data_IF_879145988925
#
_entry.id   IF_879145988925
#
_cell.length_a   1.000
_cell.length_b   1.000
_cell.length_c   1.000
_cell.angle_alpha   90.00
_cell.angle_beta   90.00
_cell.angle_gamma   90.00
#
_symmetry.space_group_name_H-M   'P 1'
#
loop_
_entity.id
_entity.type
_entity.pdbx_description
1 polymer ?
#
# COMPACT_ATOMS: atom_id res chain seq x y z
N UNK A 1 -70.03 -17.10 -17.50
CA UNK A 1 -69.24 -18.14 -18.01
C UNK A 1 -67.85 -17.06 -18.49
N UNK A 2 -66.91 -17.06 -17.31
CA UNK A 2 -65.70 -16.14 -17.57
C UNK A 2 -64.53 -16.89 -17.55
N UNK A 3 -64.04 -16.75 -18.76
CA UNK A 3 -62.29 -17.54 -19.05
C UNK A 3 -61.51 -17.16 -18.56
N UNK A 4 -60.59 -16.51 -17.61
CA UNK A 4 -59.55 -15.57 -17.56
C UNK A 4 -58.73 -16.65 -16.88
N UNK A 5 -57.25 -16.95 -17.56
CA UNK A 5 -55.75 -16.67 -17.48
C UNK A 5 -54.96 -16.15 -16.09
N UNK A 6 -54.35 -16.76 -15.38
CA UNK A 6 -53.27 -16.58 -14.54
C UNK A 6 -52.13 -16.79 -15.49
N UNK A 7 -51.17 -16.21 -15.08
CA UNK A 7 -50.41 -15.90 -14.17
C UNK A 7 -49.38 -14.68 -13.88
N UNK A 8 -48.96 -14.25 -12.71
CA UNK A 8 -47.61 -13.77 -11.88
C UNK A 8 -47.70 -14.31 -10.62
N UNK A 9 -47.13 -15.12 -10.14
CA UNK A 9 -45.83 -14.80 -9.13
C UNK A 9 -44.93 -13.40 -8.66
N UNK A 10 -45.15 -12.65 -7.94
CA UNK A 10 -44.46 -11.84 -7.81
C UNK A 10 -43.31 -11.97 -7.26
N UNK A 11 -42.34 -12.53 -7.57
CA UNK A 11 -40.56 -12.95 -7.37
C UNK A 11 -40.26 -11.28 -7.17
N UNK A 12 -40.35 -10.99 -6.15
CA UNK A 12 -39.70 -9.74 -5.57
C UNK A 12 -37.86 -10.33 -5.06
N UNK A 13 -37.68 -10.33 -6.29
CA UNK A 13 -35.69 -10.92 -6.32
C UNK A 13 -35.03 -9.76 -5.41
N UNK A 14 -34.44 -9.70 -4.46
CA UNK A 14 -33.80 -8.25 -4.49
C UNK A 14 -32.58 -7.56 -6.06
N UNK A 15 -33.71 -6.31 -6.20
CA UNK A 15 -32.68 -6.20 -7.06
C UNK A 15 -32.02 -4.90 -6.81
N UNK A 16 -30.45 -5.61 -6.89
CA UNK A 16 -29.08 -4.71 -6.25
C UNK A 16 -28.19 -5.24 -7.18
N UNK A 17 -28.12 -5.88 -8.38
CA UNK A 17 -26.43 -5.94 -9.18
C UNK A 17 -26.39 -4.47 -9.21
N UNK A 18 -25.27 -3.69 -8.05
CA UNK A 18 -24.20 -3.02 -8.08
C UNK A 18 -23.38 -3.12 -8.13
N UNK A 19 -23.18 -2.56 -9.61
CA UNK A 19 -21.48 -3.18 -10.09
C UNK A 19 -20.65 -2.82 -9.16
N UNK A 20 -20.13 -4.25 -8.81
CA UNK A 20 -19.25 -4.18 -8.01
C UNK A 20 -17.98 -3.01 -7.81
N UNK A 21 -18.23 -1.58 -7.00
CA UNK A 21 -17.08 -0.49 -7.50
C UNK A 21 -15.70 -1.28 -6.21
N UNK A 22 -14.62 -1.24 -7.01
CA UNK A 22 -13.54 -1.84 -6.50
C UNK A 22 -13.43 -1.51 -4.69
N UNK A 23 -13.54 -2.41 -3.79
CA UNK A 23 -13.03 -2.02 -2.17
C UNK A 23 -12.30 -1.06 -2.19
N UNK A 24 -12.32 0.23 -2.60
CA UNK A 24 -11.25 0.96 -1.76
C UNK A 24 -11.52 1.37 -0.54
N UNK A 25 -10.25 0.77 0.45
CA UNK A 25 -10.17 1.08 1.57
C UNK A 25 -10.37 2.70 1.76
N UNK A 26 -10.70 3.05 3.69
CA UNK A 26 -11.01 4.55 3.86
C UNK A 26 -9.43 4.72 4.16
N UNK A 27 -8.22 4.11 4.36
CA UNK A 27 -6.93 4.26 4.87
C UNK A 27 -6.05 3.35 4.04
N UNK A 28 -4.54 3.43 4.20
CA UNK A 28 -3.52 2.89 3.57
C UNK A 28 -3.46 1.31 4.30
N UNK A 29 -3.94 0.53 3.54
CA UNK A 29 -3.66 -1.00 4.43
C UNK A 29 -2.70 -1.40 3.47
N UNK A 30 -1.72 -1.85 4.37
CA UNK A 30 -0.50 -2.63 4.15
C UNK A 30 -0.62 -4.49 4.38
N UNK A 31 -0.42 -5.36 3.34
CA UNK A 31 -0.79 -6.92 2.98
C UNK A 31 0.19 -6.89 4.32
N UNK A 32 0.29 -8.16 4.29
CA UNK A 32 1.35 -9.04 4.54
C UNK A 32 2.72 -9.45 3.61
N UNK A 33 3.70 -9.73 4.33
CA UNK A 33 4.69 -9.86 3.66
C UNK A 33 4.96 -10.94 3.28
N UNK A 34 5.54 -11.42 2.07
CA UNK A 34 5.86 -12.30 1.32
C UNK A 34 7.31 -12.85 0.98
N UNK A 35 7.93 -13.91 1.36
CA UNK A 35 9.41 -13.97 0.54
C UNK A 35 9.28 -15.00 -0.55
N UNK A 36 10.26 -14.60 -1.52
CA UNK A 36 11.06 -15.81 -2.35
C UNK A 36 12.38 -15.91 -1.85
N UNK A 37 13.13 -16.57 -2.54
CA UNK A 37 14.58 -16.85 -2.06
C UNK A 37 15.75 -15.27 -2.69
N UNK A 38 15.12 -14.27 -3.43
CA UNK A 38 15.86 -13.53 -3.95
C UNK A 38 15.01 -12.02 -3.09
N UNK A 39 13.97 -12.21 -3.23
CA UNK A 39 13.08 -10.62 -2.64
C UNK A 39 11.77 -10.84 -1.68
N UNK A 40 11.77 -9.87 -0.61
CA UNK A 40 10.92 -9.25 -0.20
C UNK A 40 9.64 -8.94 -0.81
N UNK A 41 8.56 -8.99 -0.73
CA UNK A 41 7.17 -8.40 -1.73
C UNK A 41 6.37 -7.96 -0.74
N UNK A 42 5.71 -7.15 -0.90
CA UNK A 42 4.19 -6.69 -0.15
C UNK A 42 3.29 -5.62 -0.97
N UNK A 43 2.06 -5.98 -1.00
CA UNK A 43 0.83 -4.89 -1.60
C UNK A 43 0.50 -3.67 -0.79
N UNK A 44 0.44 -2.63 -1.47
CA UNK A 44 -0.19 -1.49 -0.39
C UNK A 44 -1.70 -1.45 -1.36
N UNK A 45 -2.61 -1.07 -0.60
CA UNK A 45 -4.10 -0.87 -1.10
C UNK A 45 -3.95 0.87 -0.42
N UNK A 46 -4.01 1.52 -1.51
CA UNK A 46 -4.47 2.94 -1.21
C UNK A 46 -5.80 3.37 -0.89
N UNK A 47 -5.65 4.52 -0.58
CA UNK A 47 -7.33 4.84 -0.70
C UNK A 47 -8.03 5.59 -1.97
N UNK A 48 -9.50 5.90 -2.13
CA UNK A 48 -9.89 6.23 -2.95
C UNK A 48 -8.38 8.12 -3.70
N UNK A 49 -8.51 8.39 -2.66
CA UNK A 49 -8.26 9.81 -3.17
C UNK A 49 -6.67 9.50 -3.74
N UNK A 50 -6.22 8.61 -3.34
CA UNK A 50 -4.62 8.73 -3.06
C UNK A 50 -4.33 7.83 -4.82
N UNK A 51 -5.35 6.97 -5.20
CA UNK A 51 -5.40 6.23 -6.28
C UNK A 51 -5.20 7.26 -7.36
N UNK A 52 -6.43 8.19 -6.95
CA UNK A 52 -6.68 9.03 -7.97
C UNK A 52 -5.61 10.30 -8.08
N UNK A 53 -4.67 10.47 -7.07
CA UNK A 53 -3.36 11.67 -7.41
C UNK A 53 -2.44 11.08 -7.83
N UNK A 54 -2.23 9.44 -7.56
CA UNK A 54 -1.55 8.60 -8.15
C UNK A 54 -1.64 8.06 -9.78
N UNK A 55 -2.52 8.35 -10.19
CA UNK A 55 -3.02 8.39 -11.22
C UNK A 55 -3.00 9.29 -12.23
N UNK A 56 -3.10 10.72 -11.87
CA UNK A 56 -2.59 11.74 -11.93
C UNK A 56 -0.81 12.03 -12.23
N UNK A 57 -0.76 11.59 -11.54
CA UNK A 57 0.87 11.44 -11.36
C UNK A 57 1.65 11.01 -12.77
N UNK A 58 0.65 9.70 -12.73
CA UNK A 58 1.71 8.75 -13.65
C UNK A 58 0.97 8.12 -15.03
N UNK A 59 -0.37 8.82 -14.70
CA UNK A 59 -1.19 9.08 -15.88
C UNK A 59 -1.66 7.05 -16.04
N UNK A 60 -1.14 6.37 -14.94
CA UNK A 60 -1.76 5.11 -15.33
C UNK A 60 -0.35 4.26 -16.07
N UNK A 61 0.64 4.65 -16.45
CA UNK A 61 1.41 4.13 -17.61
C UNK A 61 3.06 4.37 -17.15
N UNK A 62 3.59 5.00 -15.92
CA UNK A 62 4.84 5.00 -14.93
C UNK A 62 4.49 4.33 -14.02
N UNK A 63 5.82 3.24 -13.42
CA UNK A 63 5.89 3.20 -12.08
C UNK A 63 6.13 4.27 -11.38
N UNK A 64 5.63 4.25 -9.82
CA UNK A 64 6.25 5.02 -8.70
C UNK A 64 7.66 5.16 -8.28
N UNK A 65 8.21 6.56 -8.25
CA UNK A 65 9.92 6.40 -7.34
C UNK A 65 9.40 6.34 -5.93
N UNK A 66 10.80 6.23 -5.15
CA UNK A 66 10.64 6.46 -3.58
C UNK A 66 9.71 7.49 -3.36
N UNK A 67 10.26 8.80 -3.66
CA UNK A 67 9.82 9.62 -3.10
C UNK A 67 7.99 10.21 -3.45
N UNK A 68 7.80 9.74 -4.94
CA UNK A 68 6.25 9.67 -5.18
C UNK A 68 5.39 8.78 -4.59
N UNK A 69 5.65 7.90 -4.08
CA UNK A 69 4.88 7.04 -3.32
C UNK A 69 4.78 7.20 -1.78
N UNK A 70 6.13 8.07 -1.27
CA UNK A 70 6.13 8.52 -0.34
C UNK A 70 5.38 10.09 0.06
N UNK A 71 5.03 10.74 -0.71
CA UNK A 71 3.98 12.08 -1.46
C UNK A 71 2.63 11.52 -1.22
N UNK A 72 2.56 10.52 -1.44
CA UNK A 72 0.87 9.51 -1.49
C UNK A 72 0.79 9.44 0.06
N UNK A 73 1.50 9.61 0.61
CA UNK A 73 1.37 9.01 2.14
C UNK A 73 1.93 7.45 2.57
N UNK A 74 2.62 6.70 1.60
CA UNK A 74 2.83 5.32 1.85
C UNK A 74 3.90 5.13 2.29
N UNK A 75 4.02 4.77 3.67
CA UNK A 75 5.24 4.47 4.85
C UNK A 75 5.61 3.40 5.08
N UNK A 76 7.25 2.81 4.14
CA UNK A 76 7.82 1.57 4.42
C UNK A 76 9.57 1.69 4.63
N UNK A 77 10.08 0.79 5.11
CA UNK A 77 11.39 0.80 5.25
C UNK A 77 11.71 1.38 3.42
N UNK A 78 13.18 1.66 4.12
CA UNK A 78 13.92 1.99 3.01
C UNK A 78 14.27 0.43 2.07
N UNK A 79 14.65 0.85 0.56
CA UNK A 79 14.55 -0.56 -0.32
C UNK A 79 13.67 -1.31 -1.26
N UNK A 80 12.20 -0.65 -0.63
CA UNK A 80 10.89 -1.29 -1.21
C UNK A 80 11.06 -0.40 -2.52
N UNK A 81 10.76 -1.03 -4.29
CA UNK A 81 10.65 -0.33 -5.10
C UNK A 81 9.45 -0.80 -5.83
N UNK A 82 8.61 0.06 -6.34
CA UNK A 82 7.61 -0.46 -6.81
C UNK A 82 7.99 -1.17 -8.35
N UNK A 83 7.51 -2.10 -8.40
CA UNK A 83 7.90 -2.68 -10.08
C UNK A 83 7.08 -3.04 -10.97
N UNK A 84 5.54 -3.10 -10.01
CA UNK A 84 4.71 -3.36 -11.72
C UNK A 84 3.28 -2.56 -11.10
N UNK A 85 2.64 -1.92 -12.01
CA UNK A 85 1.14 -1.69 -12.30
C UNK A 85 0.16 -2.63 -12.21
N UNK A 86 -0.76 -2.75 -11.24
CA UNK A 86 -1.70 -3.32 -11.67
C UNK A 86 -3.27 -2.89 -12.59
N UNK A 87 -3.08 -3.38 -13.75
CA UNK A 87 -3.85 -2.38 -14.23
C UNK A 87 -5.47 -2.55 -14.07
N UNK A 88 -5.98 -3.67 -13.56
CA UNK A 88 -7.37 -3.95 -12.76
C UNK A 88 -7.62 -3.09 -11.42
N UNK A 89 -6.85 -3.31 -10.89
CA UNK A 89 -7.06 -2.46 -10.01
C UNK A 89 -5.67 -1.50 -9.48
N UNK A 90 -5.85 0.04 -9.65
CA UNK A 90 -4.60 0.90 -9.90
C UNK A 90 -4.55 1.43 -8.33
N UNK A 91 -5.57 0.83 -7.59
CA UNK A 91 -5.06 1.10 -5.86
C UNK A 91 -4.49 0.57 -5.31
N UNK A 92 -4.01 -0.78 -6.05
CA UNK A 92 -2.85 -1.65 -5.53
C UNK A 92 -1.89 -1.59 -5.98
N UNK A 93 -0.66 -0.98 -4.87
CA UNK A 93 0.65 -0.59 -5.34
C UNK A 93 1.45 -1.99 -4.95
N UNK A 94 1.75 -2.71 -6.37
CA UNK A 94 3.01 -3.99 -6.05
C UNK A 94 4.49 -3.13 -5.22
N UNK A 95 4.61 -4.11 -4.53
CA UNK A 95 6.44 -3.36 -4.02
C UNK A 95 7.00 -4.61 -3.85
N UNK A 96 8.24 -4.51 -4.01
CA UNK A 96 9.67 -5.66 -3.96
C UNK A 96 11.10 -5.13 -3.36
N UNK A 97 11.61 -5.89 -2.66
CA UNK A 97 12.71 -5.26 -1.89
C UNK A 97 13.92 -6.21 -1.59
N UNK A 98 14.83 -6.44 -1.81
CA UNK A 98 16.12 -6.94 -1.84
C UNK A 98 16.02 -7.99 -0.33
N UNK A 99 16.12 -9.36 0.05
CA UNK A 99 16.33 -10.09 1.19
C UNK A 99 17.55 -9.36 1.69
N UNK A 100 18.66 -8.49 0.50
CA UNK A 100 19.96 -9.00 1.23
C UNK A 100 20.38 -7.38 1.46
N UNK A 101 19.17 -6.66 1.69
CA UNK A 101 19.20 -4.75 1.19
C UNK A 101 19.77 -4.66 2.88
N UNK A 102 19.66 -5.00 3.98
CA UNK A 102 20.13 -5.30 5.22
C UNK A 102 21.85 -5.45 5.27
N UNK A 103 22.49 -6.44 4.56
CA UNK A 103 23.98 -6.59 4.23
C UNK A 103 24.72 -6.27 3.55
N UNK A 104 24.05 -5.52 2.50
CA UNK A 104 24.57 -4.69 1.73
C UNK A 104 24.58 -2.92 2.54
N UNK A 105 23.82 -2.94 2.87
CA UNK A 105 24.13 -1.41 3.57
C UNK A 105 25.28 -2.07 4.84
N UNK A 106 25.11 -3.02 5.50
CA UNK A 106 25.91 -3.09 6.30
C UNK A 106 27.69 -2.81 5.81
N UNK A 107 27.93 -3.70 4.86
CA UNK A 107 28.91 -3.87 4.20
C UNK A 107 29.37 -2.44 3.35
N UNK A 108 28.59 -1.97 3.09
CA UNK A 108 28.72 -0.42 2.42
C UNK A 108 29.42 0.55 3.60
N UNK A 109 29.12 0.07 4.59
CA UNK A 109 29.59 0.78 5.91
C UNK A 109 31.15 0.22 6.66
N UNK A 110 30.85 -0.86 6.30
CA UNK A 110 32.08 -1.85 7.19
C UNK A 110 33.52 -1.40 5.65
N UNK A 111 33.37 -1.02 4.64
CA UNK A 111 34.59 -0.88 3.82
C UNK A 111 34.78 0.42 3.48
N UNK A 112 33.91 1.50 3.99
CA UNK A 112 34.00 3.12 4.02
C UNK A 112 34.89 2.89 5.56
N UNK A 113 36.13 4.15 4.94
CA UNK A 113 36.91 4.36 6.34
C UNK A 113 36.38 5.32 7.27
N UNK A 114 35.76 4.90 8.26
CA UNK A 114 34.83 5.12 9.87
C UNK A 114 34.59 6.41 9.49
N UNK A 115 33.13 6.25 9.91
CA UNK A 115 31.91 7.28 10.21
C UNK A 115 31.88 8.51 10.29
N UNK A 116 30.24 9.02 10.63
CA UNK A 116 30.19 9.28 11.91
C UNK A 116 28.79 8.90 12.00
N UNK A 117 28.51 8.17 13.28
CA UNK A 117 27.29 8.20 14.55
C UNK A 117 25.86 7.77 13.86
N UNK A 118 25.40 6.54 14.14
CA UNK A 118 24.05 6.63 14.25
C UNK A 118 23.43 7.89 15.22
N UNK A 119 22.76 8.26 14.84
CA UNK A 119 21.97 9.76 15.19
C UNK A 119 21.33 8.32 16.51
N UNK A 120 21.50 8.62 17.62
CA UNK A 120 21.13 8.41 18.73
C UNK A 120 20.08 9.13 18.88
N UNK A 121 18.70 8.53 18.60
CA UNK A 121 17.12 9.10 18.84
C UNK A 121 17.51 10.06 19.97
N UNK A 122 17.41 10.91 20.00
CA UNK A 122 17.35 11.47 21.41
C UNK A 122 15.74 10.73 22.05
N UNK A 123 16.08 10.10 23.01
CA UNK A 123 14.69 9.41 23.69
C UNK A 123 14.41 10.43 24.30
N UNK A 124 12.97 10.66 24.00
CA UNK A 124 11.85 11.27 24.30
C UNK A 124 12.21 11.78 25.95
N UNK A 125 12.39 13.23 25.98
CA UNK A 125 12.54 13.89 27.38
C UNK A 125 11.22 13.29 28.59
N UNK A 126 11.20 12.23 29.34
CA UNK A 126 10.78 11.78 29.90
C UNK A 126 10.01 12.37 31.28
N UNK A 127 9.12 13.11 31.47
CA UNK A 127 8.88 14.13 32.14
C UNK A 127 9.37 13.89 34.19
N UNK A 128 10.29 14.05 34.53
CA UNK A 128 10.65 13.83 35.93
C UNK A 128 9.62 14.79 36.39
N UNK A 129 9.13 13.64 37.27
CA UNK A 129 8.15 14.73 38.07
C UNK A 129 8.50 16.00 38.75
N UNK A 130 8.20 16.36 39.26
CA UNK A 130 8.09 17.61 40.38
C UNK A 130 7.57 17.27 41.37
N UNK A 131 7.94 16.82 42.71
CA UNK A 131 7.61 16.67 44.12
C UNK A 131 7.34 18.08 44.49
N UNK A 132 6.31 18.34 45.22
CA UNK A 132 5.95 19.65 45.73
C UNK A 132 5.25 19.80 46.26
#
# INVERSE_FOLDING_TARGET
SSCGIGPHNLFSGPQGSGGAMPAYPDEIQYSLKYEDDVYEYRHVLLPKSNAKAMLMITKGRRLLEEDEWRVLGVQQSLGWKHYEIHRPEPHVLLFRKELNWSQQQAQFYEDAPMAPAVPEVPEAQQPTQVDG
#
